data_IF_761846642995
#
_entry.id   IF_761846642995
#
_cell.length_a   1.000
_cell.length_b   1.000
_cell.length_c   1.000
_cell.angle_alpha   90.00
_cell.angle_beta   90.00
_cell.angle_gamma   90.00
#
_symmetry.space_group_name_H-M   'P 1'
#
loop_
_entity.id
_entity.type
_entity.pdbx_description
1 polymer ?
#
# COMPACT_ATOMS: atom_id res chain seq x y z
N UNK A 1 15.71 -2.92 -7.12
CA UNK A 1 14.82 -2.14 -7.00
C UNK A 1 14.37 -1.31 -5.47
N UNK A 2 14.05 0.09 -4.92
CA UNK A 2 13.51 0.91 -3.33
C UNK A 2 12.35 -0.02 -2.98
N UNK A 3 12.18 -0.32 -1.73
CA UNK A 3 11.44 -0.55 -1.36
C UNK A 3 11.29 0.17 -0.13
N UNK A 4 9.89 0.79 0.04
CA UNK A 4 9.21 1.43 1.02
C UNK A 4 8.28 0.44 1.98
N UNK A 5 8.77 1.11 3.14
CA UNK A 5 8.14 -0.41 4.19
C UNK A 5 7.55 -0.06 5.26
N UNK A 6 6.62 -0.05 6.22
CA UNK A 6 6.55 -0.25 7.42
C UNK A 6 6.61 -1.55 8.03
N UNK A 7 6.83 -1.38 9.48
CA UNK A 7 6.67 -2.31 10.62
C UNK A 7 5.43 -2.34 11.29
N UNK A 8 4.19 -3.09 11.25
CA UNK A 8 3.27 -3.09 12.04
C UNK A 8 3.28 -2.73 13.56
N UNK A 9 2.71 -2.03 14.68
CA UNK A 9 3.42 -2.21 16.01
C UNK A 9 2.21 -2.43 16.51
N UNK A 10 0.78 -2.18 16.46
CA UNK A 10 -0.58 -2.63 16.81
C UNK A 10 -1.44 -2.74 15.69
N UNK A 11 -2.27 -3.83 16.11
CA UNK A 11 -3.93 -4.23 15.07
C UNK A 11 -4.71 -4.08 15.49
N UNK A 12 -6.18 -3.72 15.27
CA UNK A 12 -7.30 -3.47 16.32
C UNK A 12 -7.85 -4.79 15.28
N UNK A 13 -8.47 -5.66 16.20
CA UNK A 13 -8.85 -6.85 15.48
C UNK A 13 -10.31 -6.61 15.13
N UNK A 14 -11.23 -5.46 15.09
CA UNK A 14 -12.37 -5.22 15.27
C UNK A 14 -12.71 -4.61 13.75
N UNK A 15 -11.85 -4.32 12.90
CA UNK A 15 -11.54 -3.91 11.60
C UNK A 15 -10.82 -4.72 10.63
N UNK A 16 -11.38 -5.19 9.65
CA UNK A 16 -11.34 -6.58 8.92
C UNK A 16 -9.88 -6.20 7.97
N UNK A 17 -9.45 -5.57 7.26
CA UNK A 17 -9.26 -5.10 5.85
C UNK A 17 -7.57 -3.94 6.46
N UNK A 18 -6.52 -4.40 5.97
CA UNK A 18 -5.08 -3.52 5.87
C UNK A 18 -5.61 -2.68 3.92
N UNK A 19 -5.40 -1.85 4.35
CA UNK A 19 -4.86 -0.83 2.84
C UNK A 19 -3.57 -0.05 2.91
N UNK A 20 -2.67 -0.18 1.43
CA UNK A 20 -1.66 1.15 1.60
C UNK A 20 -1.92 1.22 0.05
N UNK A 21 -0.57 1.78 -0.73
CA UNK A 21 -0.92 2.20 -2.01
C UNK A 21 -0.01 3.25 -2.44
N UNK A 22 0.41 4.18 -3.77
CA UNK A 22 0.45 5.33 -3.87
C UNK A 22 -0.48 6.52 -4.38
N UNK A 23 -0.19 7.68 -3.90
CA UNK A 23 -0.65 8.59 -4.70
C UNK A 23 -0.07 9.80 -5.14
N UNK A 24 -0.27 9.96 -6.20
CA UNK A 24 0.22 10.76 -7.58
C UNK A 24 0.26 12.35 -6.95
N UNK A 25 -0.32 13.01 -6.10
CA UNK A 25 -0.41 14.55 -5.81
C UNK A 25 0.79 14.66 -4.27
N UNK A 26 1.17 15.20 -4.52
CA UNK A 26 2.36 15.73 -3.42
C UNK A 26 1.66 15.68 -1.66
N UNK A 27 1.78 15.26 -0.70
CA UNK A 27 1.30 15.05 0.71
C UNK A 27 1.32 16.54 0.63
N UNK A 28 2.14 17.32 0.46
CA UNK A 28 1.59 18.93 1.11
C UNK A 28 0.81 19.18 0.43
N UNK A 29 0.16 18.90 -0.54
CA UNK A 29 -0.76 19.44 -1.18
C UNK A 29 -2.67 18.48 -1.27
N UNK A 30 -2.26 16.92 -0.85
CA UNK A 30 -2.78 15.92 -1.47
C UNK A 30 -3.78 15.80 0.14
N UNK A 31 -4.60 15.65 -0.12
CA UNK A 31 -6.07 15.92 1.15
C UNK A 31 -6.24 14.39 0.89
N UNK A 32 -5.95 14.20 1.98
CA UNK A 32 -6.93 12.51 2.55
C UNK A 32 -8.37 11.90 2.08
N UNK A 33 -8.41 11.27 0.94
CA UNK A 33 -10.21 10.89 0.85
C UNK A 33 -10.46 10.21 2.49
N UNK A 34 -11.99 10.85 2.19
CA UNK A 34 -13.00 10.06 3.61
C UNK A 34 -12.35 8.44 3.47
N UNK A 35 -12.90 7.74 2.56
CA UNK A 35 -12.25 6.59 2.51
C UNK A 35 -10.80 6.17 1.15
N UNK A 36 -9.63 5.79 1.87
CA UNK A 36 -8.76 5.65 0.87
C UNK A 36 -9.26 4.28 -0.39
N UNK A 37 -10.14 3.59 0.02
CA UNK A 37 -10.68 3.06 -1.40
C UNK A 37 -11.84 3.55 -1.97
N UNK A 38 -12.18 4.53 -1.65
CA UNK A 38 -12.77 5.84 -2.70
C UNK A 38 -12.28 5.69 -4.46
N UNK A 39 -12.82 5.44 -5.42
CA UNK A 39 -12.54 5.84 -6.74
C UNK A 39 -11.84 7.21 -6.86
N UNK A 40 -10.64 7.19 -6.93
CA UNK A 40 -9.86 8.67 -7.11
C UNK A 40 -8.73 8.52 -8.06
N UNK A 41 -8.80 9.62 -9.49
CA UNK A 41 -8.02 9.27 -10.41
C UNK A 41 -6.45 9.06 -9.98
N UNK A 42 -6.27 9.80 -8.63
CA UNK A 42 -5.12 10.29 -8.28
C UNK A 42 -4.29 9.15 -7.48
N UNK A 43 -5.14 7.93 -6.87
CA UNK A 43 -4.52 6.74 -5.67
C UNK A 43 -4.89 5.65 -6.59
N UNK A 44 -3.73 4.96 -6.14
CA UNK A 44 -3.92 3.62 -5.89
C UNK A 44 -3.91 2.85 -4.99
N UNK A 45 -5.08 2.09 -4.35
CA UNK A 45 -5.45 1.55 -3.20
C UNK A 45 -5.48 -0.13 -3.43
N UNK A 46 -4.14 -0.56 -2.82
CA UNK A 46 -4.17 -1.87 -2.98
C UNK A 46 -4.76 -2.76 -1.18
N UNK A 47 -5.45 -3.74 -1.16
CA UNK A 47 -6.24 -4.07 -0.27
C UNK A 47 -6.25 -5.45 -0.14
N UNK A 48 -6.68 -6.24 0.74
CA UNK A 48 -7.02 -7.62 1.58
C UNK A 48 -8.04 -8.25 0.65
N UNK A 49 -9.24 -7.49 0.14
CA UNK A 49 -10.84 -7.11 -0.16
C UNK A 49 -11.18 -6.96 -1.43
N UNK A 50 -9.96 -5.92 -2.11
CA UNK A 50 -10.37 -4.87 -3.33
C UNK A 50 -9.12 -4.12 -3.75
N UNK A 51 -9.30 -3.64 -4.66
CA UNK A 51 -8.24 -2.68 -4.81
C UNK A 51 -8.75 -1.68 -6.38
N UNK A 52 -8.31 -0.77 -6.20
CA UNK A 52 -9.00 0.76 -6.76
C UNK A 52 -7.14 1.25 -7.44
N UNK A 53 -7.49 1.26 -8.79
CA UNK A 53 -6.41 1.77 -9.55
C UNK A 53 -6.53 3.31 -10.43
N UNK A 54 -6.43 3.89 -9.99
CA UNK A 54 -6.41 5.44 -10.17
C UNK A 54 -8.13 5.40 -11.09
N UNK A 55 -9.07 5.58 -9.91
CA UNK A 55 -10.47 5.51 -10.49
C UNK A 55 -10.87 4.52 -11.02
N UNK A 56 -10.68 3.34 -11.54
CA UNK A 56 -11.16 1.83 -11.61
C UNK A 56 -10.80 1.13 -10.35
N UNK A 57 -12.19 0.29 -10.17
CA UNK A 57 -12.10 -0.97 -9.16
C UNK A 57 -11.76 -2.08 -10.01
N UNK A 58 -10.32 -2.73 -9.26
CA UNK A 58 -10.55 -3.98 -9.24
C UNK A 58 -11.05 -5.54 -9.60
N UNK A 59 -11.34 -6.39 -9.83
CA UNK A 59 -11.83 -7.58 -9.02
C UNK A 59 -10.35 -8.44 -8.00
N UNK A 60 -9.41 -8.40 -8.20
CA UNK A 60 -8.11 -8.76 -7.98
C UNK A 60 -8.20 -8.67 -6.63
N UNK A 61 -7.35 -9.03 -5.97
CA UNK A 61 -7.08 -9.32 -4.37
C UNK A 61 -5.84 -9.74 -3.59
N UNK A 62 -5.86 -9.34 -2.30
CA UNK A 62 -4.30 -9.70 -1.61
C UNK A 62 -4.80 -9.88 -0.36
N UNK A 63 -4.79 -11.38 -0.39
CA UNK A 63 -5.25 -12.06 1.12
C UNK A 63 -4.32 -11.65 2.04
N UNK A 64 -3.09 -11.80 1.66
CA UNK A 64 -1.67 -11.76 2.61
C UNK A 64 -1.57 -10.46 3.31
N UNK A 65 -2.59 -9.44 2.84
CA UNK A 65 -2.70 -8.48 3.85
C UNK A 65 -3.72 -8.64 4.97
N UNK A 66 -4.51 -10.06 4.89
CA UNK A 66 -5.82 -9.86 6.23
C UNK A 66 -4.48 -10.83 7.05
N UNK A 67 -3.35 -11.87 6.91
CA UNK A 67 -2.67 -12.51 7.62
C UNK A 67 -1.36 -11.52 8.76
N UNK A 68 -1.26 -9.79 8.30
CA UNK A 68 -0.02 -9.58 8.86
C UNK A 68 -0.73 -9.27 10.73
N UNK A 69 0.07 -8.99 10.89
CA UNK A 69 0.36 -9.33 12.74
C UNK A 69 1.18 -8.38 13.30
N UNK A 70 0.56 -7.93 14.61
CA UNK A 70 1.96 -7.22 15.22
C UNK A 70 3.42 -7.64 15.20
N UNK A 71 4.23 -7.18 14.06
CA UNK A 71 5.73 -7.15 13.91
C UNK A 71 6.23 -7.37 12.19
N UNK A 72 4.93 -7.32 11.87
CA UNK A 72 4.81 -7.71 9.95
C UNK A 72 5.38 -6.76 9.44
N UNK A 73 6.25 -6.71 8.36
CA UNK A 73 6.39 -5.97 7.21
C UNK A 73 5.85 -5.61 6.00
N UNK A 74 5.14 -4.54 6.04
CA UNK A 74 4.36 -4.67 4.58
C UNK A 74 5.36 -3.29 3.77
N UNK A 75 5.13 -3.58 2.98
CA UNK A 75 5.85 -2.39 1.68
C UNK A 75 5.61 -2.60 0.15
N UNK A 76 5.80 -1.68 -0.50
CA UNK A 76 5.79 -1.20 -1.65
C UNK A 76 7.50 -0.75 -2.44
N UNK A 77 7.19 -1.04 -3.91
CA UNK A 77 8.30 -0.79 -4.33
C UNK A 77 7.67 -0.08 -6.11
N UNK A 78 8.31 0.53 -6.82
CA UNK A 78 8.03 1.11 -8.11
C UNK A 78 9.32 0.38 -8.80
N UNK A 79 8.90 -0.18 -9.57
CA UNK A 79 10.26 -0.72 -10.65
C UNK A 79 10.99 0.07 -11.46
N UNK A 80 11.66 0.05 -12.67
CA UNK A 80 12.14 0.82 -13.70
C UNK A 80 11.15 0.68 -14.68
N UNK A 81 10.24 0.12 -14.57
CA UNK A 81 9.04 -0.48 -15.67
C UNK A 81 7.73 0.01 -15.27
N UNK A 82 8.31 0.89 -13.83
CA UNK A 82 7.39 1.77 -13.32
C UNK A 82 6.05 0.79 -12.69
N UNK A 83 6.02 -0.55 -12.56
CA UNK A 83 5.42 -1.35 -11.91
C UNK A 83 5.04 -1.30 -10.24
N UNK A 84 3.96 -1.66 -9.69
CA UNK A 84 3.88 -1.46 -8.15
C UNK A 84 3.90 -3.11 -7.97
N UNK A 85 4.44 -3.02 -6.92
CA UNK A 85 5.52 -4.14 -6.27
C UNK A 85 4.90 -4.22 -4.83
N UNK A 86 4.16 -5.59 -4.42
CA UNK A 86 3.71 -5.34 -2.80
C UNK A 86 5.05 -6.59 -2.00
N UNK A 87 5.62 -6.43 -0.77
CA UNK A 87 6.52 -6.84 -0.27
C UNK A 87 5.70 -6.96 0.82
N UNK A 88 5.78 -8.49 1.87
CA UNK A 88 5.16 -8.74 2.79
C UNK A 88 6.59 -9.75 3.61
N UNK A 89 7.25 -8.96 4.80
CA UNK A 89 8.24 -9.67 5.68
C UNK A 89 9.05 -10.18 4.86
N UNK A 90 9.53 -9.15 3.96
CA UNK A 90 10.81 -9.39 2.87
C UNK A 90 10.58 -10.08 1.44
N UNK A 91 9.55 -10.66 1.27
CA UNK A 91 8.91 -11.33 0.39
C UNK A 91 8.39 -10.73 -0.52
N UNK A 92 8.55 -10.71 -1.59
CA UNK A 92 7.87 -10.19 -2.92
C UNK A 92 6.18 -11.17 -3.12
N UNK A 93 5.31 -10.48 -2.68
CA UNK A 93 4.32 -11.27 -3.39
C UNK A 93 3.56 -10.87 -4.69
N UNK A 94 4.57 -10.34 -5.54
CA UNK A 94 3.55 -9.72 -6.99
C UNK A 94 3.68 -8.45 -7.76
N UNK A 95 3.16 -8.10 -8.93
CA UNK A 95 2.70 -6.60 -8.94
C UNK A 95 1.57 -6.70 -9.02
N UNK A 96 1.02 -5.86 -8.67
CA UNK A 96 -0.18 -5.27 -8.43
C UNK A 96 -0.47 -4.07 -9.47
N UNK A 97 -0.19 -3.29 -10.01
CA UNK A 97 -0.55 -2.86 -11.19
C UNK A 97 0.65 -2.41 -12.06
N UNK A 98 0.57 -2.12 -13.44
CA UNK A 98 1.59 -1.21 -14.28
C UNK A 98 1.70 0.41 -14.13
N UNK A 99 2.25 0.97 -15.16
CA UNK A 99 1.94 2.29 -15.53
C UNK A 99 1.56 3.26 -14.17
N UNK A 100 2.56 3.02 -13.13
CA UNK A 100 2.21 3.93 -12.08
C UNK A 100 3.02 5.59 -12.40
N UNK A 101 2.22 6.42 -12.22
CA UNK A 101 2.76 7.56 -12.67
C UNK A 101 4.11 8.87 -12.07
N UNK A 102 4.42 9.27 -12.39
CA UNK A 102 5.30 9.98 -11.66
C UNK A 102 5.35 11.67 -11.87
N UNK A 103 5.02 12.37 -10.28
CA UNK A 103 6.01 11.41 -9.21
C UNK A 103 5.12 10.71 -8.48
N UNK A 104 4.97 9.89 -7.64
CA UNK A 104 4.00 9.32 -6.52
C UNK A 104 4.66 9.26 -5.24
N UNK A 105 3.51 8.74 -4.64
CA UNK A 105 3.97 8.87 -2.96
C UNK A 105 3.29 7.63 -2.46
N UNK A 106 4.17 7.40 -1.54
CA UNK A 106 3.87 5.64 -0.51
C UNK A 106 3.09 6.13 0.24
N UNK A 107 1.54 5.88 0.27
CA UNK A 107 0.80 5.36 1.52
C UNK A 107 0.45 4.45 1.96
N UNK A 108 0.32 5.06 3.50
CA UNK A 108 -0.19 3.50 4.29
C UNK A 108 -1.52 3.80 5.19
N UNK A 109 -2.56 3.18 4.84
CA UNK A 109 -3.29 3.23 5.97
C UNK A 109 -3.16 2.88 7.65
N UNK A 110 -4.03 3.71 8.02
CA UNK A 110 -4.11 3.36 9.56
C UNK A 110 -5.22 3.61 10.27
N UNK A 111 -6.21 3.89 9.73
CA UNK A 111 -7.83 3.87 10.03
C UNK A 111 -8.18 2.85 9.95
N UNK A 112 -8.02 2.00 9.64
CA UNK A 112 -8.21 0.66 9.47
C UNK A 112 -8.14 -0.56 10.24
N UNK A 113 -7.38 -1.63 9.89
CA UNK A 113 -6.76 -2.94 11.07
C UNK A 113 -5.30 -2.46 11.76
N UNK A 114 -4.58 -2.05 11.19
CA UNK A 114 -3.68 -1.05 11.67
C UNK A 114 -3.42 -0.17 12.11
N UNK A 115 -3.09 0.00 13.38
CA UNK A 115 -3.75 1.14 14.13
C UNK A 115 -2.42 1.74 14.50
N UNK A 116 -1.21 1.47 14.67
CA UNK A 116 0.15 2.08 14.31
C UNK A 116 1.22 1.08 13.62
N UNK A 117 2.12 1.95 13.08
CA UNK A 117 3.34 1.67 12.54
C UNK A 117 4.62 2.43 13.24
N UNK A 118 5.40 1.88 12.41
CA UNK A 118 6.97 2.42 12.41
C UNK A 118 7.36 2.31 11.07
N UNK A 119 8.04 3.57 10.78
CA UNK A 119 8.35 3.90 9.21
C UNK A 119 10.20 3.25 9.19
N UNK A 120 10.22 1.97 8.49
CA UNK A 120 11.66 1.86 8.28
C UNK A 120 12.55 2.24 7.24
N UNK A 121 13.93 2.23 7.30
CA UNK A 121 14.64 2.02 6.33
C UNK A 121 14.67 1.88 4.96
N UNK A 122 14.58 2.71 4.06
CA UNK A 122 14.44 1.76 2.45
C UNK A 122 15.43 1.16 2.23
N UNK A 123 15.01 0.00 2.03
CA UNK A 123 15.95 -1.45 1.84
C UNK A 123 15.85 -1.40 0.26
N UNK A 124 17.49 -1.97 -0.25
CA UNK A 124 17.30 -2.40 -1.70
C UNK A 124 17.19 -3.54 -2.00
N UNK A 125 15.92 -4.47 -2.46
CA UNK A 125 16.14 -5.61 -2.92
C UNK A 125 16.61 -5.63 -4.40
N UNK A 126 17.45 -6.81 -4.39
CA UNK A 126 17.98 -7.20 -5.55
C UNK A 126 16.68 -6.84 -7.39
#
# INVERSE_FOLDING_TARGET
MSVVQVQINEIDINYYNTYLGVVTKSPDTFTLPDTFTDPDPAALCVGSDRIVVFGAWKQEKWPVLDELAAGSKVGLAVDTDRSLHLYVDGKHQGVVAPDIPTPCYFMFDMVSRCTKVTALPVTSVP
#
